data_IF_665959241739
#
_entry.id   IF_665959241739
#
_cell.length_a   1.000
_cell.length_b   1.000
_cell.length_c   1.000
_cell.angle_alpha   90.00
_cell.angle_beta   90.00
_cell.angle_gamma   90.00
#
_symmetry.space_group_name_H-M   'P 1'
#
loop_
_entity.id
_entity.type
_entity.pdbx_description
1 polymer ?
#
# COMPACT_ATOMS: atom_id res chain seq x y z
N UNK A 1 10.28 -57.49 106.65
CA UNK A 1 11.96 -57.19 106.33
C UNK A 1 11.47 -56.75 104.42
N UNK A 2 10.31 -56.42 103.89
CA UNK A 2 10.74 -55.39 102.84
C UNK A 2 10.20 -54.02 102.94
N UNK A 3 9.60 -53.39 103.73
CA UNK A 3 9.20 -52.45 104.46
C UNK A 3 9.83 -51.17 104.92
N UNK A 4 11.30 -51.92 105.32
CA UNK A 4 12.70 -50.83 105.77
C UNK A 4 12.90 -50.34 104.65
N UNK A 5 13.52 -51.21 103.46
CA UNK A 5 14.31 -50.87 102.55
C UNK A 5 13.97 -49.66 101.98
N UNK A 6 12.90 -49.50 101.77
CA UNK A 6 11.99 -48.54 100.95
C UNK A 6 12.29 -46.65 102.07
N UNK A 7 12.95 -46.99 103.14
CA UNK A 7 12.92 -45.82 103.88
C UNK A 7 14.12 -44.91 103.67
N UNK A 8 15.02 -45.47 103.09
CA UNK A 8 16.52 -45.87 102.95
C UNK A 8 17.09 -45.05 101.46
N UNK A 9 16.37 -44.92 100.53
CA UNK A 9 16.06 -44.62 99.46
C UNK A 9 16.60 -43.35 99.20
N UNK A 10 17.39 -42.91 98.40
CA UNK A 10 18.18 -41.69 98.59
C UNK A 10 16.89 -40.70 96.88
N UNK A 11 16.69 -39.36 97.67
CA UNK A 11 15.62 -38.49 96.99
C UNK A 11 16.21 -38.20 95.50
N UNK A 12 17.26 -38.63 95.17
CA UNK A 12 18.07 -38.43 93.55
C UNK A 12 17.48 -39.14 92.41
N UNK A 13 17.18 -40.29 93.23
CA UNK A 13 17.02 -41.64 91.88
C UNK A 13 15.67 -41.39 91.36
N UNK A 14 14.50 -40.61 92.12
CA UNK A 14 13.23 -40.36 91.25
C UNK A 14 13.04 -38.96 90.33
N UNK A 15 14.09 -38.64 90.42
CA UNK A 15 13.94 -37.61 89.21
C UNK A 15 14.75 -37.93 87.55
N UNK A 16 15.31 -38.84 87.54
CA UNK A 16 15.73 -39.80 86.99
C UNK A 16 14.89 -40.33 85.12
N UNK A 17 13.58 -40.08 85.46
CA UNK A 17 12.95 -40.87 84.66
C UNK A 17 11.35 -40.26 84.24
N UNK A 18 11.29 -39.11 83.98
CA UNK A 18 10.36 -37.99 83.84
C UNK A 18 10.61 -36.82 83.05
N UNK A 19 11.68 -36.96 81.94
CA UNK A 19 11.77 -36.27 80.88
C UNK A 19 12.54 -36.91 79.55
N UNK A 20 12.02 -37.64 79.01
CA UNK A 20 12.39 -37.74 77.47
C UNK A 20 11.25 -36.96 76.94
N UNK A 21 11.92 -35.64 76.95
CA UNK A 21 11.22 -34.66 75.75
C UNK A 21 12.26 -34.94 74.29
N UNK A 22 11.12 -34.85 73.49
CA UNK A 22 11.19 -34.97 71.79
C UNK A 22 12.52 -34.04 71.65
N UNK A 23 13.15 -34.65 70.62
CA UNK A 23 14.08 -33.80 69.86
C UNK A 23 13.62 -32.68 69.41
N UNK A 24 13.47 -31.58 69.77
CA UNK A 24 12.95 -29.98 69.47
C UNK A 24 13.82 -29.97 67.89
N UNK A 25 13.10 -29.55 66.86
CA UNK A 25 13.17 -28.76 65.42
C UNK A 25 14.73 -28.94 64.85
N UNK A 26 14.68 -29.99 63.72
CA UNK A 26 15.51 -29.91 62.88
C UNK A 26 16.25 -28.04 62.44
N UNK A 27 17.08 -27.73 63.39
CA UNK A 27 17.97 -26.52 62.83
C UNK A 27 18.21 -26.26 61.53
N UNK A 28 17.86 -25.51 60.74
CA UNK A 28 17.95 -24.96 59.16
C UNK A 28 19.37 -24.65 59.57
N UNK A 29 20.48 -25.51 59.20
CA UNK A 29 22.12 -24.70 58.88
C UNK A 29 22.01 -24.37 57.59
N UNK A 30 21.20 -23.62 57.50
CA UNK A 30 21.07 -22.46 56.62
C UNK A 30 22.25 -21.34 57.02
N UNK A 31 23.94 -21.12 56.00
CA UNK A 31 24.74 -20.74 55.95
C UNK A 31 24.83 -19.32 56.33
N UNK A 32 24.88 -18.69 57.37
CA UNK A 32 24.50 -17.24 57.63
C UNK A 32 24.81 -16.21 56.53
N UNK A 33 25.43 -16.21 55.49
CA UNK A 33 25.49 -15.74 54.68
C UNK A 33 24.44 -15.75 53.67
N UNK A 34 23.43 -16.77 53.89
CA UNK A 34 22.45 -16.59 53.15
C UNK A 34 21.36 -15.74 53.70
N UNK A 35 21.05 -15.73 55.10
CA UNK A 35 20.20 -15.47 55.73
C UNK A 35 20.50 -13.85 55.56
N UNK A 36 22.00 -13.52 56.02
CA UNK A 36 22.30 -11.71 55.54
C UNK A 36 21.55 -11.82 54.21
N UNK A 37 22.41 -12.38 53.16
CA UNK A 37 21.81 -11.84 51.72
C UNK A 37 20.33 -12.05 51.61
N UNK A 38 19.43 -12.90 52.39
CA UNK A 38 18.14 -12.78 52.12
C UNK A 38 17.20 -11.15 52.96
N UNK A 39 17.79 -10.90 54.20
CA UNK A 39 17.63 -9.72 54.70
C UNK A 39 18.56 -8.21 54.06
N UNK A 40 19.13 -8.42 53.39
CA UNK A 40 19.35 -7.13 52.24
C UNK A 40 18.67 -7.27 51.40
N UNK A 41 17.96 -8.40 50.55
CA UNK A 41 17.57 -8.49 49.24
C UNK A 41 15.84 -8.46 49.73
N UNK A 42 15.56 -8.09 51.09
CA UNK A 42 14.11 -8.02 51.59
C UNK A 42 14.06 -6.16 51.87
N UNK A 43 15.07 -5.69 52.03
CA UNK A 43 15.08 -4.14 52.71
C UNK A 43 15.17 -3.20 52.07
N UNK A 44 16.41 -4.02 50.95
CA UNK A 44 16.70 -3.19 49.62
C UNK A 44 16.38 -3.85 47.76
N UNK A 45 14.96 -4.48 47.89
CA UNK A 45 14.65 -5.47 46.80
C UNK A 45 14.15 -4.30 45.87
N UNK A 46 13.37 -3.25 46.42
CA UNK A 46 12.55 -2.38 46.17
C UNK A 46 13.11 -1.61 45.21
N UNK A 47 14.08 -1.01 45.80
CA UNK A 47 15.32 -0.56 44.83
C UNK A 47 15.63 -0.79 44.00
N UNK A 48 15.97 -2.24 43.79
CA UNK A 48 16.74 -2.66 42.85
C UNK A 48 15.60 -2.94 41.68
N UNK A 49 14.17 -3.31 41.82
CA UNK A 49 12.42 -2.96 40.82
C UNK A 49 12.74 -1.66 40.69
N UNK A 50 13.02 -1.01 41.68
CA UNK A 50 12.55 0.78 41.01
C UNK A 50 13.72 1.52 40.18
N UNK A 51 15.10 0.98 40.43
CA UNK A 51 16.10 1.02 39.30
C UNK A 51 15.72 0.35 37.88
N UNK A 52 15.69 -0.88 37.85
CA UNK A 52 15.18 -1.64 36.96
C UNK A 52 14.43 -0.90 36.07
N UNK A 53 12.97 -0.73 36.76
CA UNK A 53 11.76 0.11 35.80
C UNK A 53 12.12 1.54 35.43
N UNK A 54 13.38 2.51 36.33
CA UNK A 54 13.38 3.68 36.12
C UNK A 54 14.14 3.53 34.18
N UNK A 55 15.26 2.68 34.32
CA UNK A 55 16.31 2.48 33.73
C UNK A 55 15.31 2.07 32.23
N UNK A 56 14.04 0.66 32.14
CA UNK A 56 13.08 0.90 31.51
C UNK A 56 12.76 2.07 30.64
N UNK A 57 11.94 2.48 31.74
CA UNK A 57 11.19 3.93 31.22
C UNK A 57 12.18 4.62 30.24
N UNK A 58 13.75 4.87 31.23
CA UNK A 58 14.61 5.88 30.12
C UNK A 58 14.92 5.80 28.76
N UNK A 59 14.88 3.94 28.60
CA UNK A 59 15.13 3.43 27.15
C UNK A 59 13.91 3.67 26.45
N UNK A 60 12.88 3.68 26.95
CA UNK A 60 11.59 3.21 25.88
C UNK A 60 11.49 4.88 25.87
N UNK A 61 11.53 5.62 26.61
CA UNK A 61 11.49 6.97 26.61
C UNK A 61 12.34 8.14 25.55
N UNK A 62 13.56 7.67 26.00
CA UNK A 62 14.61 8.25 25.13
C UNK A 62 15.75 7.82 24.16
N UNK A 63 15.61 6.84 24.67
CA UNK A 63 17.01 6.27 23.91
C UNK A 63 16.22 5.75 23.02
N UNK A 64 15.44 4.54 22.83
CA UNK A 64 14.85 4.23 22.03
C UNK A 64 14.20 4.83 20.51
N UNK A 65 13.40 5.67 20.65
CA UNK A 65 13.63 7.15 19.69
C UNK A 65 14.30 7.42 19.55
N UNK A 66 15.57 7.70 20.39
CA UNK A 66 16.59 8.48 19.63
C UNK A 66 17.47 7.71 18.68
N UNK A 67 17.64 6.69 19.21
CA UNK A 67 18.11 5.27 18.16
C UNK A 67 17.41 4.88 16.85
N UNK A 68 16.41 4.75 16.74
CA UNK A 68 15.33 4.76 15.89
C UNK A 68 15.34 5.80 14.72
N UNK A 69 15.40 7.27 15.02
CA UNK A 69 15.25 8.21 14.51
C UNK A 69 16.95 8.81 13.91
N UNK A 70 17.64 8.39 14.46
CA UNK A 70 19.30 8.26 13.95
C UNK A 70 19.24 6.90 12.90
N UNK A 71 18.83 5.72 12.88
CA UNK A 71 18.86 4.63 12.11
C UNK A 71 18.44 5.16 10.67
N UNK A 72 16.86 5.76 11.12
CA UNK A 72 16.46 5.62 10.21
C UNK A 72 16.92 7.34 8.92
N UNK A 73 17.80 8.18 9.86
CA UNK A 73 18.33 9.27 8.99
C UNK A 73 19.26 8.39 8.48
N UNK A 74 20.16 7.81 8.89
CA UNK A 74 21.10 7.19 8.02
C UNK A 74 20.79 6.44 6.68
N UNK A 75 19.35 5.91 6.81
CA UNK A 75 18.95 5.16 5.83
C UNK A 75 18.36 6.08 4.81
N UNK A 76 17.64 7.22 5.27
CA UNK A 76 17.26 8.01 4.21
C UNK A 76 18.35 8.70 3.73
N UNK A 77 19.63 8.94 4.45
CA UNK A 77 20.65 9.70 3.48
C UNK A 77 21.33 8.69 2.24
N UNK A 78 21.49 7.34 2.80
CA UNK A 78 21.87 6.19 1.99
C UNK A 78 20.73 6.09 1.10
N UNK A 79 19.43 5.98 0.70
CA UNK A 79 18.58 6.54 -0.15
C UNK A 79 19.08 7.43 -0.94
N UNK A 80 19.28 8.19 -0.36
CA UNK A 80 19.26 10.00 -0.93
C UNK A 80 20.39 9.87 -1.48
N UNK A 81 21.40 9.74 -1.37
CA UNK A 81 22.79 9.37 -2.30
C UNK A 81 22.51 8.22 -3.15
N UNK A 82 22.21 7.03 -3.18
CA UNK A 82 21.54 5.92 -4.20
C UNK A 82 20.71 6.71 -5.26
N UNK A 83 19.94 8.11 -4.67
CA UNK A 83 19.21 7.78 -5.60
C UNK A 83 18.82 9.40 -6.32
N UNK A 84 19.37 10.20 -5.25
CA UNK A 84 19.92 11.40 -5.93
C UNK A 84 21.55 12.05 -6.42
N UNK A 85 22.31 11.05 -5.82
CA UNK A 85 24.01 11.32 -5.92
C UNK A 85 24.12 10.67 -7.12
N UNK A 86 23.49 9.22 -7.31
CA UNK A 86 24.27 8.16 -8.49
C UNK A 86 23.59 8.71 -9.69
N UNK A 87 24.72 9.48 -10.49
CA UNK A 87 24.35 9.84 -12.03
C UNK A 87 24.24 8.60 -12.73
N UNK A 88 24.34 7.39 -12.77
CA UNK A 88 23.43 6.29 -13.47
C UNK A 88 22.00 6.48 -13.47
N UNK A 89 21.67 6.40 -11.72
CA UNK A 89 20.00 5.85 -12.13
C UNK A 89 19.61 6.96 -13.02
N UNK A 90 19.53 8.42 -12.62
CA UNK A 90 19.56 9.75 -13.81
C UNK A 90 19.67 8.66 -15.30
N UNK A 91 20.80 8.36 -15.90
CA UNK A 91 21.42 8.06 -17.03
C UNK A 91 19.92 6.86 -17.58
N UNK A 92 19.83 6.31 -16.81
CA UNK A 92 19.02 4.86 -16.38
C UNK A 92 17.20 5.52 -16.87
N UNK A 93 17.22 6.62 -16.15
CA UNK A 93 15.45 7.15 -16.37
C UNK A 93 15.46 7.94 -17.64
N UNK A 94 16.72 8.80 -18.02
CA UNK A 94 17.00 9.52 -19.42
C UNK A 94 17.00 8.28 -20.39
N UNK A 95 17.40 6.95 -20.84
CA UNK A 95 17.18 6.22 -21.42
C UNK A 95 16.00 5.28 -21.63
N UNK A 96 15.31 5.47 -20.31
CA UNK A 96 14.27 4.67 -20.53
C UNK A 96 12.67 5.47 -21.03
N UNK A 97 13.11 6.65 -21.11
CA UNK A 97 12.41 7.90 -21.80
C UNK A 97 12.80 7.86 -23.01
N UNK A 98 13.99 7.90 -23.14
CA UNK A 98 13.96 7.68 -24.69
C UNK A 98 13.98 6.63 -25.54
N UNK A 99 13.63 5.31 -25.34
CA UNK A 99 13.18 4.20 -26.05
C UNK A 99 11.65 4.45 -25.49
N UNK A 100 11.02 4.67 -24.86
CA UNK A 100 9.53 5.08 -24.91
C UNK A 100 9.30 5.82 -25.81
N UNK A 101 10.13 7.12 -26.11
CA UNK A 101 9.98 7.84 -27.34
C UNK A 101 9.72 7.10 -28.58
N UNK A 102 11.58 6.31 -28.77
CA UNK A 102 11.58 6.02 -29.91
C UNK A 102 10.83 4.83 -30.74
N UNK A 103 10.07 4.16 -29.21
CA UNK A 103 8.97 3.23 -29.69
C UNK A 103 7.37 3.84 -30.09
N UNK A 104 7.08 4.91 -29.43
CA UNK A 104 5.84 5.51 -29.57
C UNK A 104 6.17 6.40 -31.36
N UNK A 105 7.95 6.55 -31.80
CA UNK A 105 8.23 7.11 -33.15
C UNK A 105 7.76 5.97 -34.33
N UNK A 106 8.19 5.00 -33.91
CA UNK A 106 8.38 3.77 -34.75
C UNK A 106 6.92 3.18 -35.00
N UNK A 107 6.11 3.43 -33.99
CA UNK A 107 4.34 3.44 -34.12
C UNK A 107 3.51 4.25 -35.36
N UNK A 108 4.31 5.40 -34.80
CA UNK A 108 3.38 6.35 -35.42
C UNK A 108 3.98 6.21 -36.85
N UNK A 109 4.93 5.92 -37.31
CA UNK A 109 5.27 5.70 -38.66
C UNK A 109 5.01 4.74 -39.32
N UNK A 110 4.82 3.41 -38.44
CA UNK A 110 3.89 2.32 -38.85
C UNK A 110 2.49 2.87 -39.40
N UNK A 111 1.79 3.26 -38.67
CA UNK A 111 0.68 3.91 -38.80
C UNK A 111 0.42 4.60 -40.24
N UNK A 112 1.55 5.76 -40.28
CA UNK A 112 1.26 6.54 -41.31
C UNK A 112 1.51 5.55 -42.38
N UNK A 113 2.52 5.13 -42.69
CA UNK A 113 3.07 4.12 -43.86
C UNK A 113 1.89 3.03 -44.06
N UNK A 114 0.61 2.42 -43.58
CA UNK A 114 -0.18 1.81 -43.44
C UNK A 114 -1.59 2.93 -44.02
N UNK A 115 -1.38 4.38 -43.48
CA UNK A 115 -2.05 5.00 -43.81
C UNK A 115 -2.00 5.31 -45.36
N UNK A 116 -1.10 5.71 -45.59
CA UNK A 116 -0.71 5.65 -47.44
C UNK A 116 -0.76 4.96 -48.14
N UNK A 117 -0.71 4.06 -47.83
CA UNK A 117 -0.85 1.96 -48.57
C UNK A 117 -2.30 2.41 -48.99
N UNK A 118 -3.30 2.48 -47.93
CA UNK A 118 -4.51 2.56 -47.62
C UNK A 118 -5.02 3.74 -49.19
N UNK A 119 -4.51 4.63 -48.69
CA UNK A 119 -4.54 5.90 -49.47
C UNK A 119 -4.42 5.71 -50.75
N UNK A 120 -3.40 5.18 -51.37
CA UNK A 120 -3.20 4.40 -52.62
C UNK A 120 -3.89 3.65 -52.79
N UNK A 121 -4.21 2.50 -52.02
CA UNK A 121 -5.44 1.43 -52.69
C UNK A 121 -6.96 2.21 -53.56
N UNK A 122 -7.10 3.11 -52.20
CA UNK A 122 -8.60 4.14 -52.08
C UNK A 122 -8.63 4.78 -53.56
N UNK A 123 -7.01 5.54 -54.45
CA UNK A 123 -7.34 6.44 -55.03
C UNK A 123 -7.25 5.34 -56.79
N UNK A 124 -6.21 4.38 -56.42
CA UNK A 124 -6.25 3.38 -57.96
C UNK A 124 -7.80 2.82 -57.50
N UNK A 125 -8.41 2.23 -56.70
CA UNK A 125 -9.99 1.88 -57.26
C UNK A 125 -10.71 2.86 -57.35
N UNK A 126 -10.79 4.06 -57.09
CA UNK A 126 -11.42 4.96 -57.60
C UNK A 126 -10.78 5.02 -59.11
N UNK A 127 -9.65 5.12 -59.27
CA UNK A 127 -9.30 5.19 -60.88
C UNK A 127 -9.92 4.38 -61.43
N UNK A 128 -10.40 3.16 -61.28
CA UNK A 128 -10.36 1.94 -61.65
C UNK A 128 -12.16 1.87 -62.30
N UNK A 129 -12.61 2.34 -61.04
CA UNK A 129 -14.06 2.67 -60.71
C UNK A 129 -14.10 3.71 -61.72
N UNK A 130 -13.79 4.92 -62.46
CA UNK A 130 -14.09 6.09 -63.48
C UNK A 130 -13.91 5.36 -64.31
N UNK A 131 -12.93 4.51 -65.04
CA UNK A 131 -12.37 3.38 -66.10
C UNK A 131 -13.74 2.95 -66.71
N UNK A 132 -14.27 1.96 -65.57
CA UNK A 132 -15.08 1.10 -66.10
C UNK A 132 -16.59 1.69 -65.85
N UNK A 133 -16.69 3.36 -65.73
CA UNK A 133 -17.77 3.76 -65.32
C UNK A 133 -17.83 4.26 -67.22
N UNK A 134 -16.78 4.75 -67.52
CA UNK A 134 -15.95 5.39 -68.58
C UNK A 134 -16.76 4.23 -70.11
N UNK A 135 -16.05 3.00 -69.68
CA UNK A 135 -16.63 1.80 -70.71
C UNK A 135 -18.01 1.63 -70.70
N UNK A 136 -18.65 1.86 -69.62
CA UNK A 136 -19.92 0.94 -69.59
C UNK A 136 -20.91 2.33 -70.26
N UNK A 137 -20.40 3.58 -69.97
CA UNK A 137 -21.22 4.46 -71.28
C UNK A 137 -21.05 4.33 -72.61
N UNK A 138 -19.24 4.19 -72.92
CA UNK A 138 -19.41 3.93 -74.41
C UNK A 138 -20.00 2.81 -74.53
N UNK A 139 -20.33 1.77 -74.06
CA UNK A 139 -21.10 0.43 -74.00
C UNK A 139 -22.29 0.16 -74.40
N UNK A 140 -23.40 1.87 -73.98
CA UNK A 140 -24.25 2.08 -74.18
C UNK A 140 -25.34 1.76 -72.82
N UNK A 141 -24.60 1.02 -72.17
CA UNK A 141 -25.12 0.57 -70.77
C UNK A 141 -25.07 2.20 -70.05
N UNK A 142 -26.34 3.20 -69.67
CA UNK A 142 -26.67 4.41 -69.40
C UNK A 142 -26.80 4.03 -68.09
N UNK A 143 -26.99 5.36 -66.89
CA UNK A 143 -27.15 5.10 -65.78
C UNK A 143 -28.58 4.63 -65.41
N UNK A 144 -28.75 3.37 -65.39
CA UNK A 144 -30.00 2.80 -64.69
C UNK A 144 -30.34 3.36 -63.51
N UNK A 145 -31.19 4.51 -63.25
CA UNK A 145 -31.25 4.46 -61.62
C UNK A 145 -31.76 3.60 -60.84
N UNK A 146 -31.28 3.39 -60.11
CA UNK A 146 -31.82 2.39 -58.79
C UNK A 146 -33.27 3.89 -58.45
N UNK A 147 -34.02 3.44 -58.89
CA UNK A 147 -35.37 3.70 -58.35
C UNK A 147 -35.88 2.57 -57.46
N UNK A 148 -35.51 2.27 -56.27
CA UNK A 148 -36.27 1.27 -55.41
C UNK A 148 -37.66 0.85 -55.36
N UNK A 149 -38.01 0.18 -56.39
CA UNK A 149 -39.35 -0.29 -56.38
C UNK A 149 -39.95 -0.10 -54.93
N UNK A 150 -40.37 0.94 -54.03
CA UNK A 150 -41.19 0.70 -53.06
C UNK A 150 -42.47 0.24 -53.35
N UNK A 151 -42.60 -1.05 -53.12
CA UNK A 151 -44.03 -1.52 -53.59
C UNK A 151 -44.98 -0.97 -52.28
N UNK A 152 -45.90 -0.79 -52.65
CA UNK A 152 -47.07 0.20 -52.14
C UNK A 152 -47.88 -1.13 -51.68
N UNK A 153 -47.77 -1.72 -50.22
CA UNK A 153 -48.62 -2.76 -49.72
C UNK A 153 -49.54 -1.87 -48.78
N UNK A 154 -50.04 -1.23 -49.05
CA UNK A 154 -51.41 -0.99 -48.29
C UNK A 154 -51.78 -1.99 -47.02
N UNK A 155 -51.08 -2.49 -45.80
CA UNK A 155 -52.24 -2.33 -44.63
C UNK A 155 -51.46 -2.06 -43.77
N UNK A 156 -52.43 -1.02 -43.20
CA UNK A 156 -53.04 -0.21 -41.77
C UNK A 156 -51.74 -0.99 -40.84
N UNK A 157 -50.98 -0.17 -39.96
CA UNK A 157 -50.14 -0.58 -39.07
C UNK A 157 -49.70 1.05 -38.53
N UNK A 158 -50.68 1.88 -37.96
CA UNK A 158 -49.79 3.03 -37.14
C UNK A 158 -48.52 2.88 -36.32
N UNK A 159 -47.38 2.32 -37.23
CA UNK A 159 -46.31 2.59 -36.27
C UNK A 159 -45.78 4.36 -35.68
N UNK A 160 -45.76 4.76 -34.82
CA UNK A 160 -44.97 5.99 -34.69
C UNK A 160 -43.95 6.09 -34.71
N UNK A 161 -43.16 7.12 -34.91
CA UNK A 161 -42.24 7.77 -35.76
C UNK A 161 -41.28 7.22 -34.95
N UNK A 162 -39.98 6.50 -35.36
CA UNK A 162 -38.81 6.25 -34.48
C UNK A 162 -37.80 7.04 -34.47
N UNK A 163 -37.71 7.54 -33.36
CA UNK A 163 -36.89 8.53 -32.77
C UNK A 163 -35.87 8.23 -33.28
N UNK A 164 -35.01 8.51 -34.19
CA UNK A 164 -33.50 8.50 -34.53
C UNK A 164 -32.34 8.20 -32.96
N UNK A 165 -31.96 7.22 -32.99
CA UNK A 165 -30.91 7.01 -32.14
C UNK A 165 -30.01 8.51 -32.10
N UNK A 166 -29.86 9.28 -30.81
CA UNK A 166 -29.34 9.92 -30.23
C UNK A 166 -27.66 9.92 -30.88
N UNK A 167 -27.02 10.48 -31.41
CA UNK A 167 -25.55 10.07 -32.20
C UNK A 167 -24.26 9.48 -31.22
N UNK A 168 -24.77 10.19 -29.84
CA UNK A 168 -24.29 9.48 -28.56
C UNK A 168 -25.39 10.15 -27.45
N UNK A 169 -25.73 8.80 -26.55
CA UNK A 169 -26.93 9.33 -25.23
C UNK A 169 -26.83 9.84 -24.39
N UNK A 170 -25.41 10.38 -23.99
CA UNK A 170 -25.04 11.90 -23.77
C UNK A 170 -24.74 13.19 -24.13
N UNK A 171 -24.98 13.46 -25.24
CA UNK A 171 -24.84 14.71 -26.10
C UNK A 171 -25.98 15.52 -26.35
N UNK A 172 -26.19 16.12 -25.05
CA UNK A 172 -27.53 17.58 -24.85
C UNK A 172 -26.55 18.44 -25.11
N UNK A 173 -26.96 19.13 -26.55
CA UNK A 173 -26.41 19.89 -26.73
C UNK A 173 -26.78 21.82 -26.49
N UNK A 174 -27.83 22.09 -25.34
CA UNK A 174 -28.24 22.64 -25.03
C UNK A 174 -27.79 22.25 -23.46
N UNK A 175 -26.98 21.17 -22.89
CA UNK A 175 -26.33 20.97 -21.45
C UNK A 175 -25.47 20.13 -21.92
N UNK A 176 -24.33 20.79 -22.25
CA UNK A 176 -23.22 19.90 -22.81
C UNK A 176 -22.44 18.87 -21.98
N UNK A 177 -22.77 17.88 -22.57
CA UNK A 177 -21.23 16.73 -21.75
C UNK A 177 -20.94 17.11 -21.23
N UNK A 178 -20.14 17.14 -20.39
CA UNK A 178 -19.50 17.25 -18.80
C UNK A 178 -17.82 17.43 -19.63
N UNK A 179 -17.40 18.40 -18.67
CA UNK A 179 -16.06 18.64 -18.97
C UNK A 179 -16.08 19.53 -20.35
N UNK A 180 -16.48 20.59 -20.50
CA UNK A 180 -15.74 21.97 -20.73
C UNK A 180 -14.55 22.22 -20.24
N UNK A 181 -12.99 21.75 -19.32
CA UNK A 181 -12.29 22.07 -19.40
C UNK A 181 -11.63 22.77 -20.75
N UNK A 182 -12.18 24.09 -21.05
CA UNK A 182 -11.55 24.75 -22.02
C UNK A 182 -10.43 25.45 -20.58
N UNK A 183 -8.79 25.13 -21.34
CA UNK A 183 -7.84 25.34 -20.73
C UNK A 183 -7.50 27.02 -20.44
N UNK A 184 -7.97 27.35 -19.34
CA UNK A 184 -7.36 28.47 -18.85
C UNK A 184 -6.04 28.35 -18.41
N UNK A 185 -5.31 29.09 -18.96
CA UNK A 185 -3.85 29.71 -18.88
C UNK A 185 -3.75 29.92 -17.50
N UNK A 186 -3.25 29.72 -16.47
CA UNK A 186 -3.09 30.20 -15.35
C UNK A 186 -2.28 32.16 -15.48
N UNK A 187 -3.36 32.61 -14.32
CA UNK A 187 -3.56 34.08 -14.77
C UNK A 187 -1.71 34.08 -13.74
N UNK A 188 -0.90 34.80 -15.04
CA UNK A 188 0.49 35.10 -14.73
C UNK A 188 0.20 36.08 -13.98
N UNK A 189 0.33 36.53 -12.33
CA UNK A 189 1.04 36.57 -11.52
C UNK A 189 1.09 36.44 -10.71
N UNK A 190 2.21 37.56 -10.06
CA UNK A 190 3.61 36.77 -9.43
C UNK A 190 3.21 36.66 -7.28
N UNK A 191 2.59 36.72 -7.28
CA UNK A 191 1.51 36.78 -5.81
C UNK A 191 0.46 35.44 -5.60
N UNK A 192 1.33 34.26 -4.64
CA UNK A 192 0.63 33.47 -4.50
C UNK A 192 0.05 33.61 -3.67
N UNK A 193 -1.09 33.88 -3.87
CA UNK A 193 -2.20 34.79 -2.35
C UNK A 193 -3.21 34.86 -2.82
N UNK A 194 -4.37 34.55 -2.94
CA UNK A 194 -6.00 34.80 -3.96
C UNK A 194 -6.77 35.96 -3.29
N UNK A 195 -7.21 36.48 -4.33
CA UNK A 195 -7.56 37.82 -3.28
C UNK A 195 -7.43 39.42 -3.47
N UNK A 196 -7.45 39.70 -5.13
CA UNK A 196 -7.98 41.05 -5.08
C UNK A 196 -8.89 41.29 -6.02
N UNK A 197 -10.01 41.44 -6.16
CA UNK A 197 -11.51 41.65 -6.78
C UNK A 197 -10.67 43.03 -7.07
#
# INVERSE_FOLDING_TARGET
>A
MYLDVLKTMDPKVLEHETSNVHPESLDPTTPKIIINSISFVSDYGWYIIGLVICLLLLWTKKIKPAYVAWKKRMDEREYDAKYHKDPECFRARQETMEIARLRMQLELEKKAQEYLEKQKQVEEAKRQERIADWERHEKGLGYRSKIRNRHEDDQDQTKKPQTKPALRPEYNPLMGSGSSSGYRPPRRNVCSGGGCG
#
